data_IF_632917030622
#
_entry.id   IF_632917030622
#
_cell.length_a   1.000
_cell.length_b   1.000
_cell.length_c   1.000
_cell.angle_alpha   90.00
_cell.angle_beta   90.00
_cell.angle_gamma   90.00
#
_symmetry.space_group_name_H-M   'P 1'
#
loop_
_entity.id
_entity.type
_entity.pdbx_description
1 polymer ?
#
# COMPACT_ATOMS: atom_id res chain seq x y z
N UNK A 1 -7.50 8.97 -22.23
CA UNK A 1 -7.65 9.99 -20.56
C UNK A 1 -6.86 8.41 -19.68
N UNK A 2 -6.52 9.73 -18.41
CA UNK A 2 -5.80 9.49 -17.31
C UNK A 2 -6.91 8.24 -16.63
N UNK A 3 -6.64 7.09 -16.28
CA UNK A 3 -7.48 5.90 -15.90
C UNK A 3 -7.30 6.42 -14.28
N UNK A 4 -8.37 6.26 -13.59
CA UNK A 4 -8.69 6.09 -12.18
C UNK A 4 -8.06 4.56 -11.73
N UNK A 5 -7.04 5.09 -10.23
CA UNK A 5 -6.76 3.77 -9.82
C UNK A 5 -7.79 2.61 -9.46
N UNK A 6 -7.79 1.83 -9.63
CA UNK A 6 -9.04 0.55 -8.72
C UNK A 6 -8.53 0.53 -7.23
N UNK A 7 -8.48 0.54 -6.11
CA UNK A 7 -8.25 0.40 -5.09
C UNK A 7 -8.54 -1.15 -5.17
N UNK A 8 -10.28 -1.45 -5.00
CA UNK A 8 -10.85 -2.84 -5.09
C UNK A 8 -10.24 -3.41 -5.57
N UNK A 9 -9.30 -3.31 -7.10
CA UNK A 9 -8.51 -3.92 -8.00
C UNK A 9 -7.19 -4.48 -7.24
N UNK A 10 -6.57 -3.34 -6.46
CA UNK A 10 -5.10 -3.31 -6.32
C UNK A 10 -5.41 -4.23 -4.45
N UNK A 11 -6.81 -4.30 -3.91
CA UNK A 11 -7.06 -5.51 -2.86
C UNK A 11 -7.24 -6.77 -3.25
N UNK A 12 -7.67 -6.46 -4.49
CA UNK A 12 -7.98 -8.44 -4.97
C UNK A 12 -6.58 -8.43 -5.10
N UNK A 13 -5.58 -7.74 -6.23
CA UNK A 13 -4.40 -8.16 -5.51
C UNK A 13 -3.37 -8.91 -4.49
N UNK A 14 -3.74 -7.73 -4.07
CA UNK A 14 -2.85 -8.38 -2.59
C UNK A 14 -3.32 -9.57 -2.26
N UNK A 15 -4.90 -9.50 -1.73
CA UNK A 15 -5.64 -11.12 -1.67
C UNK A 15 -5.15 -12.11 -2.33
N UNK A 16 -4.93 -12.03 -3.74
CA UNK A 16 -4.71 -13.51 -4.45
C UNK A 16 -2.93 -13.48 -4.28
N UNK A 17 -2.21 -12.61 -3.96
CA UNK A 17 -1.08 -12.72 -3.72
C UNK A 17 -1.01 -14.07 -2.44
N UNK A 18 -1.05 -13.22 -1.72
CA UNK A 18 -1.46 -13.36 0.20
C UNK A 18 -1.76 -15.27 -0.11
N UNK A 19 -2.80 -15.65 -0.85
CA UNK A 19 -2.92 -17.02 -1.17
C UNK A 19 -2.14 -17.57 -1.83
N UNK A 20 -1.67 -17.00 -2.65
CA UNK A 20 -0.28 -17.85 -3.74
C UNK A 20 0.68 -18.25 -2.58
N UNK A 21 0.87 -17.00 -1.71
CA UNK A 21 2.19 -17.19 -0.19
C UNK A 21 2.08 -18.18 0.13
N UNK A 22 0.35 -18.62 0.80
CA UNK A 22 0.02 -19.86 1.54
C UNK A 22 0.19 -21.21 0.94
N UNK A 23 -0.23 -20.81 -0.16
CA UNK A 23 -0.25 -22.17 -0.78
C UNK A 23 1.21 -22.75 -1.04
N UNK A 24 2.47 -21.86 -1.54
CA UNK A 24 3.49 -22.34 -1.68
C UNK A 24 3.82 -22.90 0.03
N UNK A 25 3.82 -21.86 1.30
CA UNK A 25 3.58 -22.60 2.63
C UNK A 25 3.52 -23.90 2.83
N UNK A 26 2.24 -23.84 2.46
CA UNK A 26 1.30 -25.57 2.68
C UNK A 26 2.00 -26.49 1.78
N UNK A 27 2.27 -26.11 0.65
CA UNK A 27 3.62 -27.66 -0.28
C UNK A 27 4.56 -27.48 0.38
N UNK A 28 5.32 -26.60 1.14
CA UNK A 28 6.82 -26.77 1.48
C UNK A 28 6.90 -27.23 2.65
N UNK A 29 6.01 -27.61 3.21
CA UNK A 29 5.52 -28.27 5.05
C UNK A 29 6.44 -30.07 4.87
N UNK A 30 6.42 -30.46 4.13
CA UNK A 30 7.03 -31.42 3.94
C UNK A 30 8.81 -31.73 3.48
N UNK A 31 9.15 -30.59 3.70
CA UNK A 31 10.98 -30.43 3.38
C UNK A 31 11.39 -30.53 5.13
N UNK A 32 12.38 -30.67 5.31
CA UNK A 32 13.07 -30.83 6.16
C UNK A 32 13.27 -29.51 7.21
N UNK A 33 13.52 -29.01 8.44
CA UNK A 33 13.34 -28.11 9.57
C UNK A 33 13.93 -26.72 8.66
N UNK A 34 15.24 -26.96 8.73
CA UNK A 34 16.05 -25.78 8.19
C UNK A 34 15.33 -25.16 6.66
N UNK A 35 15.04 -25.78 5.84
CA UNK A 35 14.23 -25.77 4.48
C UNK A 35 12.75 -24.96 4.47
N UNK A 36 12.08 -25.30 5.83
CA UNK A 36 10.70 -24.80 5.63
C UNK A 36 10.58 -23.21 6.45
N UNK A 37 12.01 -23.52 7.65
CA UNK A 37 12.10 -22.16 8.05
C UNK A 37 12.99 -21.01 6.79
N UNK A 38 13.13 -21.50 6.03
CA UNK A 38 13.62 -20.40 4.68
C UNK A 38 12.66 -20.28 4.16
N UNK A 39 11.52 -21.02 4.11
CA UNK A 39 10.42 -20.88 3.38
C UNK A 39 9.65 -20.39 4.07
N UNK A 40 8.96 -19.70 5.28
CA UNK A 40 8.96 -18.66 5.99
C UNK A 40 9.72 -17.77 6.00
N UNK A 41 10.70 -17.40 6.34
CA UNK A 41 11.28 -16.37 5.63
C UNK A 41 11.35 -15.61 4.29
N UNK A 42 11.06 -16.15 3.60
CA UNK A 42 11.16 -15.52 2.08
C UNK A 42 9.67 -15.29 2.09
N UNK A 43 8.39 -16.00 2.54
CA UNK A 43 6.91 -15.93 2.36
C UNK A 43 6.62 -14.52 3.15
N UNK A 44 7.39 -14.15 4.33
CA UNK A 44 7.29 -13.01 5.10
C UNK A 44 7.54 -11.94 4.58
N UNK A 45 9.03 -11.75 3.63
CA UNK A 45 9.31 -10.69 2.56
C UNK A 45 8.25 -10.81 1.80
N UNK A 46 8.21 -11.74 0.58
CA UNK A 46 7.02 -11.76 -0.05
C UNK A 46 5.65 -11.13 0.34
N UNK A 47 4.98 -11.30 1.68
CA UNK A 47 3.95 -10.90 2.31
C UNK A 47 4.22 -9.06 2.17
N UNK A 48 5.10 -8.69 3.07
CA UNK A 48 5.77 -7.29 3.05
C UNK A 48 5.38 -6.69 1.75
N UNK A 49 6.57 -6.93 0.71
CA UNK A 49 6.32 -6.49 -0.83
C UNK A 49 5.02 -6.33 -1.33
N UNK A 50 4.44 -7.16 -1.06
CA UNK A 50 2.86 -7.27 -1.50
C UNK A 50 1.74 -6.45 -0.77
N UNK A 51 2.06 -6.05 0.67
CA UNK A 51 1.50 -5.35 0.91
C UNK A 51 1.90 -3.79 0.75
N UNK A 52 3.45 -3.54 0.74
CA UNK A 52 3.56 -2.15 0.51
C UNK A 52 3.25 -1.48 -0.75
N UNK A 53 3.01 -2.72 -1.88
CA UNK A 53 2.12 -2.63 -3.07
C UNK A 53 0.89 -1.88 -2.97
N UNK A 54 -0.11 -2.85 -2.12
CA UNK A 54 -1.33 -2.16 -1.76
C UNK A 54 -1.66 -0.87 -1.22
N UNK A 55 -0.25 -0.26 -0.08
CA UNK A 55 -0.63 0.28 0.66
C UNK A 55 -0.36 1.88 -0.58
N UNK A 56 0.35 1.44 -1.14
CA UNK A 56 1.12 2.63 -2.36
C UNK A 56 0.15 2.96 -2.99
N UNK A 57 -0.75 1.96 -4.06
CA UNK A 57 -1.88 1.51 -4.76
C UNK A 57 -3.34 2.32 -4.07
N UNK A 58 -3.17 2.33 -3.29
CA UNK A 58 -4.06 2.65 -2.21
C UNK A 58 -4.09 4.21 -1.76
N UNK A 59 -2.76 4.49 -1.25
CA UNK A 59 -2.21 6.42 -1.26
C UNK A 59 -2.48 7.19 -2.83
N UNK A 60 -2.52 6.49 -3.73
CA UNK A 60 -1.98 6.72 -5.30
C UNK A 60 -3.64 6.72 -5.88
N UNK A 61 -4.65 5.83 -4.99
CA UNK A 61 -5.51 5.69 -5.59
C UNK A 61 -6.55 7.14 -4.96
N UNK A 62 -6.02 7.06 -3.64
CA UNK A 62 -7.08 8.72 -2.80
C UNK A 62 -6.66 9.88 -3.40
N UNK A 63 -4.94 9.87 -3.55
CA UNK A 63 -4.83 10.73 -4.27
C UNK A 63 -5.54 11.63 -5.59
N UNK A 64 -5.44 10.32 -6.32
CA UNK A 64 -5.48 10.37 -7.70
C UNK A 64 -7.11 10.59 -8.02
N UNK A 65 -7.93 9.85 -7.21
CA UNK A 65 -9.61 10.06 -7.05
C UNK A 65 -9.95 11.75 -6.65
N UNK A 66 -8.99 12.28 -5.51
CA UNK A 66 -9.27 13.28 -5.09
C UNK A 66 -8.00 14.21 -5.03
N UNK A 67 -7.67 15.13 -5.78
CA UNK A 67 -6.91 16.26 -5.46
C UNK A 67 -6.91 17.55 -4.76
N UNK A 68 -8.01 17.33 -4.52
CA UNK A 68 -8.52 18.49 -3.65
C UNK A 68 -7.57 18.45 -2.00
N UNK A 69 -8.36 17.36 -1.65
CA UNK A 69 -7.43 16.93 -0.31
C UNK A 69 -5.72 16.87 -0.15
N UNK A 70 -5.25 16.61 -1.21
CA UNK A 70 -3.53 17.25 -1.02
C UNK A 70 -3.70 18.63 -1.24
N UNK A 71 -4.40 19.21 -2.22
CA UNK A 71 -3.88 20.98 -1.88
C UNK A 71 -4.87 21.97 -1.10
N UNK A 72 -5.10 21.25 0.14
CA UNK A 72 -5.65 21.84 1.04
C UNK A 72 -4.67 21.41 1.99
N UNK A 73 -4.00 20.04 1.91
CA UNK A 73 -2.52 19.64 3.06
C UNK A 73 -1.72 20.18 2.61
N UNK A 74 -1.44 20.81 1.50
CA UNK A 74 0.16 20.72 0.79
C UNK A 74 0.03 22.65 0.91
N UNK A 75 -0.90 23.15 0.42
CA UNK A 75 -0.74 24.34 0.02
C UNK A 75 -1.19 24.78 -1.38
N UNK A 76 -0.54 23.98 -2.30
CA UNK A 76 -0.42 24.11 -3.93
C UNK A 76 -1.41 23.84 -4.66
N UNK A 77 -1.54 24.63 -5.28
CA UNK A 77 -3.01 24.32 -6.21
C UNK A 77 -2.66 22.99 -7.51
N UNK A 78 -3.30 21.88 -6.91
CA UNK A 78 -3.20 20.72 -8.13
C UNK A 78 -3.95 20.88 -9.33
N UNK A 79 -4.03 20.51 -10.51
CA UNK A 79 -4.54 19.92 -11.57
C UNK A 79 -5.57 19.14 -11.05
N UNK A 80 -7.33 18.98 -11.76
CA UNK A 80 -8.52 18.51 -11.71
C UNK A 80 -7.84 16.73 -11.40
N UNK A 81 -7.02 16.39 -12.29
CA UNK A 81 -6.49 15.01 -12.94
C UNK A 81 -5.40 14.84 -12.17
N UNK A 82 -4.48 14.18 -11.51
CA UNK A 82 -3.14 13.77 -11.88
C UNK A 82 -3.02 12.74 -12.05
N UNK A 83 -1.92 12.20 -12.81
CA UNK A 83 -1.91 10.81 -13.25
C UNK A 83 -1.44 9.93 -12.25
N UNK A 84 -1.78 8.25 -12.43
CA UNK A 84 -1.31 7.10 -11.66
C UNK A 84 0.52 7.68 -11.20
N UNK A 85 1.03 7.54 -12.58
CA UNK A 85 2.46 8.44 -12.40
C UNK A 85 3.07 9.52 -11.30
N UNK A 86 1.94 10.34 -11.15
CA UNK A 86 2.51 12.06 -10.65
C UNK A 86 2.17 11.48 -9.30
N UNK A 87 0.97 10.82 -9.23
CA UNK A 87 0.31 10.91 -7.52
C UNK A 87 1.39 9.70 -6.89
N UNK A 88 2.05 8.87 -7.83
CA UNK A 88 3.59 7.74 -7.29
C UNK A 88 4.82 8.24 -6.70
N UNK A 89 4.99 9.74 -8.00
CA UNK A 89 6.09 10.37 -7.65
C UNK A 89 5.36 11.34 -6.39
N UNK A 90 4.28 11.91 -6.14
CA UNK A 90 4.05 12.61 -5.14
C UNK A 90 4.43 11.64 -3.60
N UNK A 91 4.05 10.48 -3.29
CA UNK A 91 4.10 9.36 -2.58
C UNK A 91 5.45 9.21 -2.08
N UNK A 92 6.24 8.76 -3.36
CA UNK A 92 7.83 8.02 -3.40
C UNK A 92 8.36 9.21 -3.32
N UNK A 93 8.46 10.33 -3.67
CA UNK A 93 9.45 11.70 -3.75
C UNK A 93 10.13 12.51 -2.56
N UNK A 94 9.84 11.61 -1.55
CA UNK A 94 10.20 11.76 -0.39
C UNK A 94 11.20 11.22 0.40
N UNK A 95 11.12 9.73 -0.38
CA UNK A 95 11.65 8.64 -0.10
C UNK A 95 10.79 7.80 -0.14
N UNK A 96 11.42 6.30 -0.21
CA UNK A 96 10.72 4.94 0.34
C UNK A 96 9.46 4.83 1.21
N UNK A 97 8.54 3.81 1.05
CA UNK A 97 7.82 3.85 1.66
C UNK A 97 7.72 2.88 2.59
N UNK A 98 8.64 3.98 3.79
CA UNK A 98 9.43 3.12 4.95
C UNK A 98 9.31 3.67 6.32
N UNK A 99 8.30 2.95 6.29
CA UNK A 99 6.88 3.17 7.48
C UNK A 99 7.90 2.34 8.85
N UNK A 100 8.13 2.63 10.29
CA UNK A 100 7.93 1.71 11.10
C UNK A 100 6.68 1.18 11.98
N UNK A 101 6.21 0.08 11.65
CA UNK A 101 4.89 -0.44 11.97
C UNK A 101 3.72 0.25 11.84
N UNK A 102 2.87 -0.07 12.27
CA UNK A 102 1.25 0.67 12.36
C UNK A 102 1.19 2.16 12.25
N UNK A 103 1.75 2.28 13.50
CA UNK A 103 2.14 3.83 14.10
C UNK A 103 2.76 4.38 13.09
N UNK A 104 3.85 4.14 12.26
CA UNK A 104 4.61 4.47 11.40
C UNK A 104 3.55 4.92 9.75
N UNK A 105 2.88 3.84 9.90
CA UNK A 105 2.09 3.67 8.54
C UNK A 105 1.04 4.86 8.41
N UNK A 106 0.04 4.83 9.91
CA UNK A 106 -0.68 5.86 10.05
C UNK A 106 0.25 7.18 9.86
N UNK A 107 0.98 7.46 10.35
CA UNK A 107 2.30 9.05 10.28
C UNK A 107 2.10 9.36 9.13
N UNK A 108 2.63 8.31 8.02
CA UNK A 108 3.01 8.52 6.44
C UNK A 108 1.73 8.92 6.00
N UNK A 109 -0.01 7.78 6.06
CA UNK A 109 -1.11 8.18 5.40
C UNK A 109 -1.57 9.87 5.56
N UNK A 110 -1.04 10.15 6.88
CA UNK A 110 -1.65 11.42 7.64
C UNK A 110 -0.77 12.32 6.95
N UNK A 111 -0.05 12.22 6.19
CA UNK A 111 0.79 13.54 5.35
C UNK A 111 0.13 13.59 4.29
N UNK A 112 -0.67 12.86 3.77
CA UNK A 112 -1.11 12.89 2.31
C UNK A 112 -3.04 13.05 2.46
N UNK A 113 -3.39 12.38 3.69
CA UNK A 113 -4.70 12.82 3.80
C UNK A 113 -5.36 13.23 5.36
N UNK A 114 -6.47 13.55 5.29
CA UNK A 114 -7.06 14.08 6.59
C UNK A 114 -7.32 13.12 7.13
N UNK A 115 -7.80 13.46 8.81
CA UNK A 115 -7.78 12.28 9.66
C UNK A 115 -8.96 11.65 9.68
N UNK A 116 -10.03 12.24 9.29
CA UNK A 116 -11.49 11.33 8.90
C UNK A 116 -11.28 10.89 7.56
N UNK A 117 -10.26 10.87 7.24
CA UNK A 117 -10.14 9.98 5.78
C UNK A 117 -10.39 8.11 5.61
N UNK A 118 -11.59 8.09 5.39
CA UNK A 118 -11.47 6.45 5.21
C UNK A 118 -10.90 5.22 5.43
N UNK A 119 -9.28 5.86 4.11
CA UNK A 119 -8.29 4.66 5.13
C UNK A 119 -7.23 5.12 5.83
N UNK A 120 -7.29 6.27 6.83
CA UNK A 120 -6.60 6.69 8.28
C UNK A 120 -7.65 5.57 9.03
N UNK A 121 -8.91 5.91 8.64
CA UNK A 121 -9.81 5.43 9.90
C UNK A 121 -9.49 3.51 9.44
N UNK A 122 -9.79 3.28 8.96
CA UNK A 122 -9.46 1.74 8.27
C UNK A 122 -7.94 1.11 8.68
N UNK A 123 -6.97 1.80 8.72
CA UNK A 123 -5.40 1.61 9.58
C UNK A 123 -5.24 1.00 10.94
N UNK A 124 -6.01 2.48 11.62
CA UNK A 124 -6.26 2.48 12.56
C UNK A 124 -7.48 1.84 13.23
N UNK A 125 -7.99 0.79 12.81
CA UNK A 125 -8.71 -0.33 13.46
C UNK A 125 -7.73 -1.40 13.73
N UNK A 126 -8.36 -1.54 15.30
CA UNK A 126 -7.60 -2.72 15.92
C UNK A 126 -7.23 -4.16 15.03
#
# INVERSE_FOLDING_TARGET
MPKKKSIKGSANKFKAEADKILAFLTASAGLGDEHVSWCHDLAIIRLYRAFESLMLDTLVGALNNDTSTLSTRTGFSFPKHLTDEVCRFLVTGRGYFDFKGRDGLIKTLKQYLPDDHYLVEVVSKP
#
